data_IF_387632695964
#
_entry.id   IF_387632695964
#
_cell.length_a   1.000
_cell.length_b   1.000
_cell.length_c   1.000
_cell.angle_alpha   90.00
_cell.angle_beta   90.00
_cell.angle_gamma   90.00
#
_symmetry.space_group_name_H-M   'P 1'
#
loop_
_entity.id
_entity.type
_entity.pdbx_description
1 polymer ?
#
# COMPACT_ATOMS: atom_id res chain seq x y z
N UNK A 1 -40.04 -34.79 3.55
CA UNK A 1 -40.58 -33.91 2.62
C UNK A 1 -41.76 -33.18 2.84
N UNK A 2 -41.76 -32.13 3.63
CA UNK A 2 -42.29 -31.11 4.09
C UNK A 2 -42.43 -29.65 3.81
N UNK A 3 -43.64 -29.32 3.40
CA UNK A 3 -43.92 -28.29 2.17
C UNK A 3 -43.44 -26.83 2.18
N UNK A 4 -43.10 -26.14 0.56
CA UNK A 4 -43.15 -25.18 0.90
C UNK A 4 -44.29 -23.76 0.67
N UNK A 5 -44.09 -22.51 0.61
CA UNK A 5 -45.42 -21.64 0.45
C UNK A 5 -46.47 -20.87 1.43
N UNK A 6 -45.42 -19.37 1.86
CA UNK A 6 -46.97 -18.83 1.37
C UNK A 6 -45.71 -17.59 1.89
N UNK A 7 -45.88 -15.82 1.70
CA UNK A 7 -47.24 -15.17 0.69
C UNK A 7 -46.96 -13.88 0.40
N UNK A 8 -46.00 -13.41 -0.32
CA UNK A 8 -46.69 -11.81 -1.23
C UNK A 8 -47.76 -10.89 -0.62
N UNK A 9 -47.80 -9.80 -0.08
CA UNK A 9 -47.93 -8.69 -1.39
C UNK A 9 -47.94 -7.47 -0.80
N UNK A 10 -47.14 -6.19 -0.80
CA UNK A 10 -48.20 -4.85 -0.83
C UNK A 10 -48.12 -4.12 0.55
N UNK A 11 -47.44 -2.83 0.20
CA UNK A 11 -47.74 -1.55 -1.01
C UNK A 11 -46.97 -0.36 0.05
N UNK A 12 -46.82 0.30 -1.33
CA UNK A 12 -46.23 1.69 -1.60
C UNK A 12 -47.26 2.88 -1.11
N UNK A 13 -46.38 3.62 -0.26
CA UNK A 13 -47.05 4.70 -0.29
C UNK A 13 -45.97 6.31 -0.14
N UNK A 14 -45.40 6.99 -1.49
CA UNK A 14 -45.94 8.11 -1.87
C UNK A 14 -45.24 9.30 -1.13
N UNK A 15 -44.09 9.47 -2.26
CA UNK A 15 -43.72 11.03 -2.17
C UNK A 15 -44.18 12.59 -1.29
N UNK A 16 -43.11 12.91 -0.72
CA UNK A 16 -43.14 14.43 -0.56
C UNK A 16 -41.96 15.13 -1.20
N UNK A 17 -41.78 16.69 -1.73
CA UNK A 17 -41.07 17.10 -2.66
C UNK A 17 -39.95 17.57 -2.01
N UNK A 18 -39.04 17.28 -2.64
CA UNK A 18 -37.84 18.85 -2.73
C UNK A 18 -37.44 19.58 -4.06
N UNK A 19 -38.04 20.71 -3.48
CA UNK A 19 -37.58 21.65 -5.22
C UNK A 19 -36.33 22.31 -4.46
N UNK A 20 -35.22 22.27 -5.15
CA UNK A 20 -34.41 23.20 -5.60
C UNK A 20 -34.76 24.46 -5.84
N UNK A 21 -34.77 25.44 -5.32
CA UNK A 21 -34.38 26.86 -5.75
C UNK A 21 -33.43 27.02 -6.62
N UNK A 22 -33.01 27.10 -7.99
CA UNK A 22 -31.93 27.84 -8.36
C UNK A 22 -32.14 29.20 -8.40
N UNK A 23 -30.81 29.99 -7.56
CA UNK A 23 -30.45 30.93 -7.59
C UNK A 23 -29.18 31.34 -8.74
N UNK A 24 -29.54 32.48 -9.56
CA UNK A 24 -28.48 32.82 -10.80
C UNK A 24 -27.42 33.28 -10.02
N UNK A 25 -26.19 32.58 -9.86
CA UNK A 25 -25.36 32.92 -9.75
C UNK A 25 -24.84 33.75 -10.42
N UNK A 26 -24.56 35.00 -10.42
CA UNK A 26 -24.33 35.69 -11.47
C UNK A 26 -22.79 35.55 -11.83
N UNK A 27 -22.56 35.08 -13.34
CA UNK A 27 -21.50 34.26 -14.01
C UNK A 27 -20.74 36.14 -13.90
N UNK A 28 -19.80 36.37 -12.76
CA UNK A 28 -18.56 37.03 -13.47
C UNK A 28 -17.38 36.20 -14.20
N UNK A 29 -18.17 36.69 -15.62
CA UNK A 29 -17.70 36.59 -17.01
C UNK A 29 -15.82 37.18 -16.99
N UNK A 30 -14.85 36.78 -15.85
CA UNK A 30 -13.39 36.84 -16.05
C UNK A 30 -13.44 35.73 -17.13
N UNK A 31 -12.93 35.91 -18.49
CA UNK A 31 -12.34 35.19 -19.39
C UNK A 31 -11.14 34.39 -19.44
N UNK A 32 -11.58 32.96 -19.13
CA UNK A 32 -10.77 32.42 -19.09
C UNK A 32 -9.58 32.77 -20.16
N UNK A 33 -9.75 33.03 -21.00
CA UNK A 33 -8.80 33.81 -22.43
C UNK A 33 -8.05 34.58 -21.87
N UNK A 34 -8.53 35.76 -20.84
CA UNK A 34 -7.65 36.69 -20.61
C UNK A 34 -6.68 36.21 -19.22
N UNK A 35 -6.90 35.28 -18.93
CA UNK A 35 -6.26 34.54 -18.21
C UNK A 35 -4.63 33.90 -18.68
N UNK A 36 -5.21 33.23 -19.62
CA UNK A 36 -4.39 32.51 -20.61
C UNK A 36 -3.05 33.26 -21.14
N UNK A 37 -3.51 34.45 -21.43
CA UNK A 37 -3.37 35.80 -22.16
C UNK A 37 -2.12 36.19 -21.31
N UNK A 38 -2.34 36.52 -20.03
CA UNK A 38 -1.53 36.93 -18.99
C UNK A 38 -0.58 35.76 -18.38
N UNK A 39 -0.91 34.47 -18.08
CA UNK A 39 -0.14 33.38 -17.75
C UNK A 39 0.88 33.31 -19.17
N UNK A 40 0.87 33.28 -19.95
CA UNK A 40 1.66 33.37 -21.32
C UNK A 40 2.44 34.71 -21.46
N UNK A 41 2.26 35.78 -21.01
CA UNK A 41 3.27 36.89 -20.76
C UNK A 41 3.91 36.80 -19.91
N UNK A 42 3.30 36.43 -18.83
CA UNK A 42 4.63 35.96 -17.36
C UNK A 42 5.60 34.99 -17.30
N UNK A 43 4.97 33.94 -18.14
CA UNK A 43 6.79 33.34 -19.07
C UNK A 43 7.08 33.50 -19.95
N UNK A 44 7.27 34.94 -20.62
CA UNK A 44 8.04 35.56 -21.05
C UNK A 44 9.37 36.49 -20.82
N UNK A 45 8.72 36.85 -19.70
CA UNK A 45 9.80 37.94 -18.79
C UNK A 45 10.47 37.06 -17.91
N UNK A 46 10.17 35.24 -17.82
CA UNK A 46 11.05 34.71 -16.90
C UNK A 46 11.75 34.73 -16.76
N UNK A 47 13.21 35.03 -16.32
CA UNK A 47 14.32 34.38 -16.51
C UNK A 47 14.63 32.84 -17.21
N UNK A 48 15.17 32.57 -18.05
CA UNK A 48 16.29 31.48 -18.31
C UNK A 48 16.14 30.36 -17.50
N UNK A 49 15.93 29.09 -18.38
CA UNK A 49 15.61 27.81 -17.26
C UNK A 49 17.01 27.69 -16.99
N UNK A 50 16.79 27.72 -15.48
CA UNK A 50 18.32 26.84 -14.54
C UNK A 50 18.84 25.70 -15.60
N UNK A 51 20.16 25.80 -15.12
CA UNK A 51 21.21 24.57 -15.98
C UNK A 51 20.49 23.41 -15.86
N UNK A 52 20.27 22.70 -17.06
CA UNK A 52 19.56 21.75 -17.10
C UNK A 52 21.26 20.43 -16.80
N UNK A 53 21.21 19.89 -15.49
CA UNK A 53 22.33 18.65 -15.31
C UNK A 53 21.37 17.92 -15.81
N UNK A 54 22.35 17.50 -16.88
CA UNK A 54 22.71 16.24 -17.36
C UNK A 54 23.75 15.03 -17.19
N UNK A 55 23.62 13.57 -17.17
CA UNK A 55 24.43 12.76 -16.89
C UNK A 55 26.23 13.61 -17.15
N UNK A 56 25.73 14.18 -18.40
CA UNK A 56 27.05 14.52 -18.65
C UNK A 56 28.08 15.54 -17.92
N UNK A 57 27.07 16.29 -17.43
CA UNK A 57 27.33 17.67 -16.42
C UNK A 57 27.57 17.06 -14.92
N UNK A 58 27.37 15.94 -15.00
CA UNK A 58 27.75 15.29 -13.94
C UNK A 58 29.17 14.83 -12.91
N UNK A 59 29.78 15.58 -12.19
CA UNK A 59 31.05 15.84 -11.79
C UNK A 59 31.27 14.72 -10.71
N UNK A 60 31.16 12.81 -11.64
CA UNK A 60 31.33 12.24 -10.59
C UNK A 60 32.75 11.88 -10.17
N UNK A 61 33.19 12.29 -8.98
CA UNK A 61 34.24 12.10 -8.36
C UNK A 61 34.67 10.62 -7.96
N UNK A 62 35.58 10.21 -9.05
CA UNK A 62 36.20 8.73 -8.67
C UNK A 62 36.60 8.49 -6.90
N UNK A 63 35.33 7.77 -6.37
CA UNK A 63 35.39 7.22 -5.69
C UNK A 63 34.39 6.63 -4.65
N UNK A 64 33.26 7.15 -5.08
CA UNK A 64 31.99 6.78 -4.56
C UNK A 64 31.11 5.82 -5.02
N UNK A 65 31.62 4.75 -5.75
CA UNK A 65 31.18 3.35 -5.82
C UNK A 65 31.75 2.67 -5.11
N UNK A 66 31.11 2.46 -3.51
CA UNK A 66 31.51 1.34 -2.91
C UNK A 66 30.89 -0.01 -3.49
N UNK A 67 31.69 -0.28 -4.58
CA UNK A 67 31.27 -1.95 -4.93
C UNK A 67 31.26 -3.24 -3.42
N UNK A 68 29.92 -3.22 -3.64
CA UNK A 68 29.67 -4.58 -2.27
C UNK A 68 30.27 -5.62 -2.83
N UNK A 69 31.44 -6.05 -2.84
CA UNK A 69 32.15 -7.50 -3.45
C UNK A 69 32.50 -7.06 -1.69
N UNK A 70 32.24 -8.15 -1.05
CA UNK A 70 32.82 -9.03 0.27
C UNK A 70 34.06 -9.32 0.07
N UNK A 71 35.23 -8.76 0.37
CA UNK A 71 36.64 -9.48 0.36
C UNK A 71 36.46 -10.25 1.57
N UNK A 72 36.68 -10.86 1.43
CA UNK A 72 36.59 -12.40 2.39
C UNK A 72 38.75 -12.75 2.91
N UNK A 73 37.98 -12.22 4.51
CA UNK A 73 39.51 -11.45 5.21
C UNK A 73 39.81 -13.79 5.25
N UNK A 74 40.70 -13.78 4.61
CA UNK A 74 41.81 -14.98 5.17
C UNK A 74 42.56 -14.42 6.55
N UNK A 75 41.85 -14.88 7.90
CA UNK A 75 42.77 -15.24 9.08
C UNK A 75 44.06 -15.79 9.28
N UNK A 76 45.66 -15.55 9.22
CA UNK A 76 46.26 -16.03 9.73
C UNK A 76 46.85 -15.95 11.05
N UNK A 77 46.88 -17.08 11.64
CA UNK A 77 47.20 -17.12 13.11
C UNK A 77 46.51 -17.92 14.08
N UNK A 78 46.69 -19.17 14.43
CA UNK A 78 46.56 -19.93 15.13
C UNK A 78 46.85 -19.47 16.45
N UNK A 79 46.19 -19.68 17.84
CA UNK A 79 47.16 -20.54 19.07
C UNK A 79 46.13 -21.75 19.81
N UNK A 80 47.36 -22.67 20.41
CA UNK A 80 46.77 -23.73 20.40
C UNK A 80 45.84 -23.74 21.86
N UNK A 81 45.07 -25.56 21.78
CA UNK A 81 44.24 -25.44 22.66
C UNK A 81 44.41 -25.84 24.07
N UNK A 82 44.01 -25.25 24.82
CA UNK A 82 43.55 -26.23 26.30
C UNK A 82 43.09 -24.75 26.98
N UNK A 83 41.68 -25.24 27.71
CA UNK A 83 41.40 -25.59 28.27
C UNK A 83 39.65 -25.68 29.06
N UNK A 84 40.05 -27.03 29.84
CA UNK A 84 38.73 -27.81 30.71
C UNK A 84 37.22 -27.07 30.39
N UNK A 85 36.39 -28.47 30.06
CA UNK A 85 34.89 -28.35 30.04
C UNK A 85 35.06 -28.41 31.61
N UNK A 86 34.17 -27.46 32.11
CA UNK A 86 33.51 -27.80 33.21
C UNK A 86 31.81 -28.31 33.37
N UNK A 87 31.24 -28.78 33.76
CA UNK A 87 29.94 -28.96 33.32
C UNK A 87 29.27 -28.00 34.51
N UNK A 88 27.99 -27.11 33.38
CA UNK A 88 27.17 -26.45 34.34
C UNK A 88 26.12 -26.79 33.61
N UNK A 89 25.02 -27.16 34.18
CA UNK A 89 23.89 -27.42 33.78
C UNK A 89 23.21 -26.18 33.21
N UNK A 90 22.07 -26.27 31.86
CA UNK A 90 21.51 -25.01 31.60
C UNK A 90 20.58 -24.47 32.19
N UNK A 91 21.19 -23.68 33.19
CA UNK A 91 19.57 -22.72 33.83
C UNK A 91 18.80 -21.96 32.76
N UNK A 92 17.96 -21.98 32.65
CA UNK A 92 17.10 -20.72 31.71
C UNK A 92 17.64 -19.22 32.03
N UNK A 93 18.52 -19.00 31.33
CA UNK A 93 18.48 -17.83 31.48
C UNK A 93 17.27 -16.53 31.05
N UNK A 94 16.93 -15.62 32.31
CA UNK A 94 15.83 -14.85 31.90
C UNK A 94 16.07 -14.26 30.66
N UNK A 95 15.53 -13.69 29.88
CA UNK A 95 15.85 -12.84 28.79
C UNK A 95 16.78 -11.78 29.52
N UNK A 96 17.65 -11.23 28.92
CA UNK A 96 17.67 -10.26 29.37
C UNK A 96 17.23 -8.32 29.02
N UNK A 97 17.01 -7.42 29.57
CA UNK A 97 16.61 -6.39 29.31
C UNK A 97 16.63 -5.37 27.91
N UNK A 98 17.59 -5.99 27.72
CA UNK A 98 18.09 -5.02 26.54
C UNK A 98 17.57 -5.83 25.64
N UNK A 99 17.55 -7.14 25.63
CA UNK A 99 16.90 -7.71 24.06
C UNK A 99 15.52 -7.72 24.06
N UNK A 100 15.04 -7.84 25.17
CA UNK A 100 13.66 -7.05 25.84
C UNK A 100 12.92 -6.17 24.84
N UNK A 101 13.59 -4.86 25.22
CA UNK A 101 13.65 -3.37 24.30
C UNK A 101 13.43 -3.78 23.08
N UNK A 102 15.05 -4.22 22.67
CA UNK A 102 15.48 -4.06 21.34
C UNK A 102 13.92 -5.44 20.18
N UNK A 103 13.36 -5.65 20.95
CA UNK A 103 12.17 -6.46 20.27
C UNK A 103 11.23 -5.98 20.35
N UNK A 104 10.83 -5.75 21.66
CA UNK A 104 9.39 -4.13 21.35
C UNK A 104 9.70 -3.38 20.14
N UNK A 105 10.70 -2.86 20.19
CA UNK A 105 11.08 -1.70 19.17
C UNK A 105 11.02 -2.69 17.40
N UNK A 106 10.93 -3.76 17.43
CA UNK A 106 11.01 -4.48 15.83
C UNK A 106 9.79 -4.75 15.75
N UNK A 107 8.83 -5.15 17.03
CA UNK A 107 7.60 -5.45 16.64
C UNK A 107 6.75 -4.15 16.19
N UNK A 108 7.06 -2.95 16.84
CA UNK A 108 6.14 -1.73 16.54
C UNK A 108 6.91 -1.58 15.34
N UNK A 109 7.72 -1.56 14.89
CA UNK A 109 8.45 -0.99 13.28
C UNK A 109 7.45 -2.13 11.89
N UNK A 110 7.33 -3.36 13.00
CA UNK A 110 6.36 -4.06 11.80
C UNK A 110 5.37 -3.99 11.83
N UNK A 111 4.58 -3.59 13.12
CA UNK A 111 3.28 -3.18 13.04
C UNK A 111 3.06 -1.99 12.20
N UNK A 112 3.88 -1.16 12.23
CA UNK A 112 3.87 -0.03 11.49
C UNK A 112 3.53 -0.13 10.06
N UNK A 113 4.98 -1.04 9.55
CA UNK A 113 5.07 -1.20 8.24
C UNK A 113 3.76 -2.48 7.84
N UNK A 114 3.42 -3.13 8.22
CA UNK A 114 2.37 -4.44 8.01
C UNK A 114 0.90 -3.61 7.82
N UNK A 115 0.74 -2.20 8.65
CA UNK A 115 -0.58 -1.37 8.68
C UNK A 115 -0.51 -0.52 7.61
N UNK A 116 0.36 0.34 7.09
CA UNK A 116 0.87 0.81 5.82
C UNK A 116 0.66 -0.23 4.61
N UNK A 117 1.44 -1.14 4.47
CA UNK A 117 1.23 -2.57 3.57
C UNK A 117 -0.46 -2.80 3.05
N UNK A 118 -1.59 -2.89 4.38
CA UNK A 118 -2.48 -3.37 4.81
C UNK A 118 -3.63 -2.39 4.06
N UNK A 119 -3.10 -0.44 4.52
CA UNK A 119 -3.75 0.76 3.95
C UNK A 119 -3.50 0.69 2.07
N UNK A 120 -1.78 0.10 1.86
CA UNK A 120 -1.61 0.18 0.27
C UNK A 120 -2.82 -0.74 -0.38
N UNK A 121 -2.68 -1.76 0.12
CA UNK A 121 -3.57 -3.13 -0.61
C UNK A 121 -4.48 -2.87 -0.70
N UNK A 122 -5.23 -2.23 0.51
CA UNK A 122 -7.06 -1.44 0.24
C UNK A 122 -6.83 -0.24 -0.55
N UNK A 123 -6.26 0.43 -0.69
CA UNK A 123 -6.45 1.80 -1.95
C UNK A 123 -5.77 0.94 -3.44
N UNK A 124 -5.21 0.11 -3.51
CA UNK A 124 -4.89 -0.92 -4.95
C UNK A 124 -5.87 -1.63 -4.88
N UNK A 125 -6.61 -2.62 -4.14
CA UNK A 125 -8.18 -2.57 -4.35
C UNK A 125 -9.35 -2.19 -4.52
N UNK A 126 -9.24 -1.32 -3.96
CA UNK A 126 -10.56 -0.10 -4.69
C UNK A 126 -10.19 0.47 -6.35
N UNK A 127 -8.92 0.39 -6.58
CA UNK A 127 -8.44 1.30 -7.97
C UNK A 127 -8.85 -0.57 -9.10
N UNK A 128 -8.22 -1.24 -8.52
CA UNK A 128 -8.73 -2.33 -9.56
C UNK A 128 -10.46 -2.77 -9.78
N UNK A 129 -10.53 -2.88 -8.47
CA UNK A 129 -12.48 -2.82 -8.23
C UNK A 129 -13.17 -1.82 -9.60
N UNK A 130 -12.35 -0.28 -9.19
CA UNK A 130 -12.98 0.95 -10.12
C UNK A 130 -12.76 0.58 -11.73
N UNK A 131 -11.20 0.08 -11.95
CA UNK A 131 -10.90 0.02 -13.18
C UNK A 131 -11.28 -1.16 -14.09
N UNK A 132 -11.72 -2.38 -13.46
CA UNK A 132 -12.43 -3.39 -13.81
C UNK A 132 -13.86 -3.23 -13.86
N UNK A 133 -14.57 -2.15 -13.36
CA UNK A 133 -15.95 -1.69 -13.57
C UNK A 133 -15.71 -0.65 -14.89
N UNK A 134 -15.44 0.21 -14.44
CA UNK A 134 -15.06 0.67 -16.60
C UNK A 134 -14.62 0.24 -17.63
N UNK A 135 -14.04 -0.89 -17.16
CA UNK A 135 -13.57 -2.21 -18.25
C UNK A 135 -14.77 -2.90 -18.67
N UNK A 136 -15.76 -3.05 -17.77
CA UNK A 136 -16.81 -4.08 -18.00
C UNK A 136 -17.60 -3.02 -18.97
N UNK A 137 -18.54 -1.66 -18.10
CA UNK A 137 -18.83 -0.70 -19.05
C UNK A 137 -18.18 -0.83 -20.53
N UNK A 138 -17.35 -0.43 -21.18
CA UNK A 138 -16.11 -0.15 -22.01
C UNK A 138 -16.53 -1.69 -22.75
N UNK A 139 -16.72 -2.58 -22.31
CA UNK A 139 -16.72 -4.18 -22.76
C UNK A 139 -18.04 -4.15 -23.74
N UNK A 140 -19.10 -3.69 -22.52
CA UNK A 140 -20.52 -4.56 -22.41
C UNK A 140 -21.49 -3.19 -23.22
N UNK A 141 -20.45 -1.84 -23.63
CA UNK A 141 -21.40 -0.84 -24.18
C UNK A 141 -21.62 -1.24 -25.93
N UNK A 142 -20.07 -2.38 -26.24
CA UNK A 142 -19.57 -2.53 -27.69
C UNK A 142 -21.39 -3.39 -28.12
N UNK A 143 -21.69 -3.04 -29.35
CA UNK A 143 -23.15 -3.76 -30.02
C UNK A 143 -22.34 -5.09 -30.30
N UNK A 144 -21.17 -5.77 -30.34
CA UNK A 144 -20.96 -6.78 -30.88
C UNK A 144 -19.81 -7.58 -29.53
N UNK A 145 -19.97 -7.01 -28.36
CA UNK A 145 -19.28 -7.47 -27.37
C UNK A 145 -18.92 -8.65 -27.46
N UNK A 146 -20.07 -9.70 -27.66
CA UNK A 146 -19.60 -11.58 -27.41
C UNK A 146 -18.60 -11.96 -28.61
N UNK A 147 -18.58 -11.44 -29.38
CA UNK A 147 -17.12 -11.61 -30.90
C UNK A 147 -15.95 -11.01 -29.61
N UNK A 148 -15.74 -10.46 -29.11
CA UNK A 148 -14.31 -10.01 -28.48
C UNK A 148 -13.79 -10.37 -27.26
N UNK A 149 -13.50 -11.75 -27.62
CA UNK A 149 -12.80 -12.61 -26.88
C UNK A 149 -11.59 -12.32 -26.47
N UNK A 150 -10.93 -11.23 -26.53
CA UNK A 150 -9.42 -10.73 -26.28
C UNK A 150 -10.08 -9.26 -24.37
N UNK A 151 -11.42 -9.07 -25.34
CA UNK A 151 -11.81 -7.96 -24.46
C UNK A 151 -12.58 -8.94 -22.86
N UNK A 152 -12.97 -10.09 -23.31
CA UNK A 152 -13.81 -11.33 -22.41
C UNK A 152 -12.53 -11.35 -21.18
N UNK A 153 -11.11 -11.83 -21.95
CA UNK A 153 -10.10 -12.80 -21.57
C UNK A 153 -9.84 -11.31 -20.04
N UNK A 154 -9.62 -10.03 -20.63
CA UNK A 154 -9.17 -9.43 -19.99
C UNK A 154 -9.85 -8.69 -18.77
N UNK A 155 -11.16 -8.73 -18.56
CA UNK A 155 -12.31 -8.77 -17.77
C UNK A 155 -12.00 -10.00 -16.81
N UNK A 156 -11.52 -11.12 -17.09
CA UNK A 156 -11.27 -12.47 -16.37
C UNK A 156 -10.11 -12.50 -15.57
N UNK A 157 -8.51 -11.55 -16.30
CA UNK A 157 -7.70 -11.48 -15.89
C UNK A 157 -7.84 -10.45 -14.61
N UNK A 158 -8.20 -9.18 -14.86
CA UNK A 158 -8.70 -8.55 -13.81
C UNK A 158 -9.65 -8.97 -12.64
N UNK A 159 -10.48 -9.91 -12.79
CA UNK A 159 -11.29 -10.36 -11.85
C UNK A 159 -10.66 -11.07 -10.58
N UNK A 160 -9.18 -11.48 -11.64
CA UNK A 160 -8.43 -12.72 -10.89
C UNK A 160 -7.44 -11.94 -10.13
N UNK A 161 -7.23 -10.60 -10.36
CA UNK A 161 -6.00 -9.72 -10.04
C UNK A 161 -6.88 -8.94 -8.77
N UNK A 162 -8.08 -8.82 -8.91
CA UNK A 162 -8.95 -8.37 -7.48
C UNK A 162 -8.72 -9.30 -6.72
N UNK A 163 -9.44 -10.80 -6.90
CA UNK A 163 -9.07 -11.64 -6.34
C UNK A 163 -7.92 -11.95 -5.09
N UNK A 164 -6.74 -12.16 -6.11
CA UNK A 164 -5.44 -12.01 -5.76
C UNK A 164 -5.56 -11.13 -4.52
N UNK A 165 -5.80 -9.68 -4.92
CA UNK A 165 -5.58 -8.95 -3.83
C UNK A 165 -6.69 -9.12 -2.90
N UNK A 166 -8.03 -9.13 -2.95
CA UNK A 166 -8.50 -9.68 -1.65
C UNK A 166 -7.87 -11.07 -0.60
N UNK A 167 -6.95 -11.79 -1.21
CA UNK A 167 -6.84 -12.59 -0.48
C UNK A 167 -5.15 -11.94 0.39
N UNK A 168 -4.71 -11.15 -0.46
CA UNK A 168 -3.59 -10.31 0.38
C UNK A 168 -3.86 -9.20 1.13
N UNK A 169 -5.26 -8.64 1.19
CA UNK A 169 -5.48 -8.06 2.13
C UNK A 169 -6.15 -9.00 3.52
N UNK A 170 -6.47 -9.72 3.24
CA UNK A 170 -7.11 -11.13 4.38
C UNK A 170 -5.53 -11.13 5.29
N UNK A 171 -4.56 -11.60 4.03
CA UNK A 171 -3.40 -11.98 4.77
C UNK A 171 -2.83 -11.07 5.82
N UNK A 172 -2.95 -9.60 5.05
CA UNK A 172 -2.42 -8.64 5.62
C UNK A 172 -2.91 -8.39 6.87
N UNK A 173 -4.15 -7.94 6.95
CA UNK A 173 -5.17 -7.85 8.36
C UNK A 173 -4.86 -9.17 9.14
N UNK A 174 -4.79 -10.33 8.80
CA UNK A 174 -4.54 -11.45 10.08
C UNK A 174 -3.29 -11.53 10.30
N UNK A 175 -2.35 -10.83 9.77
CA UNK A 175 -0.61 -10.46 9.89
C UNK A 175 -0.33 -9.42 11.14
N UNK A 176 -1.37 -8.23 10.96
CA UNK A 176 -1.57 -6.87 11.73
C UNK A 176 -2.01 -7.55 13.03
N UNK A 177 -3.33 -8.10 13.09
CA UNK A 177 -3.83 -9.15 14.36
C UNK A 177 -2.58 -9.48 15.28
N UNK A 178 -1.89 -10.84 14.40
CA UNK A 178 -1.29 -11.38 14.72
C UNK A 178 0.26 -10.50 16.05
N UNK A 179 0.69 -9.61 15.22
CA UNK A 179 1.78 -8.56 15.29
C UNK A 179 1.12 -7.97 17.08
N UNK A 180 -0.02 -7.26 16.42
CA UNK A 180 -0.92 -6.45 17.57
C UNK A 180 -1.19 -7.98 19.07
N UNK A 181 -1.42 -8.75 18.94
CA UNK A 181 -1.02 -9.37 19.78
C UNK A 181 0.11 -9.94 20.76
N UNK A 182 0.78 -10.19 19.74
CA UNK A 182 2.65 -10.44 20.30
C UNK A 182 3.13 -9.07 20.52
N UNK A 183 2.55 -7.73 20.36
CA UNK A 183 3.53 -6.52 20.77
C UNK A 183 2.38 -5.95 22.32
N UNK A 184 1.26 -6.82 22.43
CA UNK A 184 0.32 -6.50 23.67
C UNK A 184 0.70 -7.77 25.17
N UNK A 185 1.01 -8.78 24.44
CA UNK A 185 1.96 -9.85 25.11
C UNK A 185 2.95 -9.37 25.65
N UNK A 186 3.92 -8.46 25.06
CA UNK A 186 5.48 -8.58 25.25
C UNK A 186 5.17 -7.25 26.30
N UNK A 187 4.58 -6.21 26.15
CA UNK A 187 3.85 -4.94 27.12
C UNK A 187 3.24 -5.56 28.82
N UNK A 188 3.17 -7.07 28.37
CA UNK A 188 2.36 -7.60 29.80
C UNK A 188 3.61 -8.13 30.70
N UNK A 189 4.39 -9.02 29.77
CA UNK A 189 5.47 -10.05 30.70
C UNK A 189 6.38 -8.46 30.78
N UNK A 190 6.68 -7.78 29.91
CA UNK A 190 7.32 -6.46 30.65
C UNK A 190 7.05 -5.79 32.29
N UNK A 191 6.05 -6.00 32.73
CA UNK A 191 5.11 -5.46 33.97
C UNK A 191 5.11 -6.66 34.84
N UNK A 192 5.39 -7.36 35.23
CA UNK A 192 5.05 -8.31 36.42
C UNK A 192 6.56 -8.14 36.81
N UNK A 193 6.55 -8.06 38.23
CA UNK A 193 7.79 -7.85 38.94
C UNK A 193 8.13 -9.04 39.58
#
# INVERSE_FOLDING_TARGET
MRSVLSRSLFAALLAAAFIPAALPQSQDTQSVAAAARRAREKKKDSAKPAKVITDETLEVKKGDVQNAVAEEAKIAGAPEATNQRQNGAPNPAAPDAKTQAAKEERLKKELTAAKEQLKQALMDLDLLQRGNRLDQDAYYSKPNYGADAAGKQKLDDEQQQINNKRDEVERLKAKVADLQKSAGESSSTSSQP
#
